data_IF_542038061988
#
_entry.id   IF_542038061988
#
_cell.length_a   1.000
_cell.length_b   1.000
_cell.length_c   1.000
_cell.angle_alpha   90.00
_cell.angle_beta   90.00
_cell.angle_gamma   90.00
#
_symmetry.space_group_name_H-M   'P 1'
#
loop_
_entity.id
_entity.type
_entity.pdbx_description
1 polymer ?
#
# COMPACT_ATOMS: atom_id res chain seq x y z
N UNK A 1 -2.43 7.40 -24.83
CA UNK A 1 -1.31 8.63 -25.51
C UNK A 1 -2.70 8.98 -25.81
N UNK A 2 -2.15 10.40 -26.43
CA UNK A 2 -3.86 11.38 -27.15
C UNK A 2 -4.11 12.54 -26.39
N UNK A 3 -3.87 12.77 -25.19
CA UNK A 3 -4.42 13.57 -23.81
C UNK A 3 -3.33 15.36 -24.27
N UNK A 4 -2.59 15.39 -24.96
CA UNK A 4 -2.14 16.76 -25.23
C UNK A 4 -2.49 17.22 -26.49
N UNK A 5 -4.03 17.27 -26.61
CA UNK A 5 -4.72 17.80 -27.95
C UNK A 5 -4.38 19.66 -27.49
N UNK A 6 -4.59 20.33 -28.88
CA UNK A 6 -4.31 21.25 -29.05
C UNK A 6 -5.59 22.14 -29.94
N UNK A 7 -5.97 20.99 -30.78
CA UNK A 7 -7.19 21.33 -32.12
C UNK A 7 -8.07 20.29 -31.48
N UNK A 8 -9.43 20.97 -31.95
CA UNK A 8 -11.22 20.41 -32.07
C UNK A 8 -11.13 20.08 -30.34
N UNK A 9 -10.92 20.71 -29.48
CA UNK A 9 -11.47 19.62 -28.17
C UNK A 9 -12.22 19.70 -28.02
N UNK A 10 -13.23 20.29 -28.74
CA UNK A 10 -14.75 20.86 -28.30
C UNK A 10 -15.55 20.85 -29.44
N UNK A 11 -16.72 20.33 -29.20
CA UNK A 11 -17.59 20.51 -30.81
C UNK A 11 -18.70 21.99 -31.01
N UNK A 12 -17.86 22.21 -32.25
CA UNK A 12 -18.81 24.10 -32.54
C UNK A 12 -20.15 24.22 -31.85
N UNK A 13 -21.07 23.63 -32.03
CA UNK A 13 -21.83 23.52 -31.33
C UNK A 13 -22.54 23.65 -30.09
N UNK A 14 -21.18 22.45 -29.33
CA UNK A 14 -21.63 22.14 -28.06
C UNK A 14 -20.58 21.85 -27.53
N UNK A 15 -19.64 22.92 -26.19
CA UNK A 15 -18.30 22.96 -25.53
C UNK A 15 -18.67 21.85 -24.74
N UNK A 16 -19.56 21.11 -24.62
CA UNK A 16 -19.61 19.72 -23.36
C UNK A 16 -19.06 18.93 -24.26
N UNK A 17 -19.27 18.59 -25.33
CA UNK A 17 -18.68 17.63 -25.94
C UNK A 17 -17.60 17.65 -26.76
N UNK A 18 -16.71 16.81 -27.40
CA UNK A 18 -15.62 16.62 -28.48
C UNK A 18 -14.73 15.89 -28.15
N UNK A 19 -13.54 15.93 -28.30
CA UNK A 19 -12.51 14.76 -28.33
C UNK A 19 -11.99 15.28 -26.37
N UNK A 20 -12.09 16.01 -26.10
CA UNK A 20 -11.36 16.46 -24.54
C UNK A 20 -12.49 16.22 -23.55
N UNK A 21 -13.66 16.01 -23.66
CA UNK A 21 -14.76 15.71 -23.44
C UNK A 21 -14.70 14.14 -23.30
N UNK A 22 -14.73 13.19 -24.13
CA UNK A 22 -14.32 11.69 -24.53
C UNK A 22 -13.06 11.47 -23.81
N UNK A 23 -11.78 11.89 -23.93
CA UNK A 23 -10.44 11.69 -23.10
C UNK A 23 -10.78 11.74 -21.56
N UNK A 24 -11.16 13.03 -21.24
CA UNK A 24 -11.85 12.95 -19.79
C UNK A 24 -12.65 12.19 -19.00
N UNK A 25 -13.70 11.54 -19.97
CA UNK A 25 -14.34 10.28 -19.59
C UNK A 25 -13.62 9.20 -19.46
N UNK A 26 -12.84 8.90 -20.31
CA UNK A 26 -12.00 7.90 -20.19
C UNK A 26 -11.56 7.33 -19.37
N UNK A 27 -11.23 8.75 -18.31
CA UNK A 27 -9.70 8.78 -17.51
C UNK A 27 -10.85 8.66 -16.43
N UNK A 28 -11.89 9.25 -16.30
CA UNK A 28 -12.47 8.73 -15.43
C UNK A 28 -13.22 7.66 -14.85
N UNK A 29 -13.68 7.02 -16.32
CA UNK A 29 -14.11 5.30 -16.10
C UNK A 29 -13.20 4.74 -15.50
N UNK A 30 -11.75 5.06 -15.95
CA UNK A 30 -10.44 4.38 -15.64
C UNK A 30 -9.97 4.48 -14.29
N UNK A 31 -10.07 5.37 -13.53
CA UNK A 31 -9.55 5.95 -12.49
C UNK A 31 -10.87 5.20 -11.16
N UNK A 32 -12.22 4.86 -11.78
CA UNK A 32 -12.99 4.54 -10.85
C UNK A 32 -13.24 2.91 -11.02
N UNK A 33 -12.73 2.20 -12.18
CA UNK A 33 -13.08 0.76 -12.51
C UNK A 33 -11.30 0.25 -11.18
N UNK A 34 -10.38 0.81 -11.60
CA UNK A 34 -9.17 0.80 -10.63
C UNK A 34 -9.79 1.21 -9.31
N UNK A 35 -10.40 2.11 -8.64
CA UNK A 35 -10.89 2.13 -7.23
C UNK A 35 -11.71 0.81 -6.62
N UNK A 36 -12.77 0.84 -7.71
CA UNK A 36 -13.84 -0.52 -7.50
C UNK A 36 -12.98 -1.84 -7.14
N UNK A 37 -11.49 -1.93 -8.21
CA UNK A 37 -11.08 -3.33 -8.11
C UNK A 37 -10.14 -2.82 -6.77
N UNK A 38 -9.66 -1.95 -6.64
CA UNK A 38 -9.01 -1.76 -4.80
C UNK A 38 -9.75 -2.44 -3.56
N UNK A 39 -11.13 -1.31 -4.03
CA UNK A 39 -11.99 -1.71 -2.88
C UNK A 39 -12.61 -3.31 -3.04
N UNK A 40 -12.61 -3.84 -3.62
CA UNK A 40 -13.11 -5.54 -3.79
C UNK A 40 -11.87 -6.18 -3.13
N UNK A 41 -10.97 -6.02 -3.38
CA UNK A 41 -9.76 -6.40 -2.69
C UNK A 41 -9.47 -6.31 -1.56
N UNK A 42 -10.03 -4.99 -0.82
CA UNK A 42 -10.21 -4.55 0.65
C UNK A 42 -8.93 -3.84 0.43
N UNK A 43 -7.96 -3.09 -0.26
CA UNK A 43 -6.71 -2.29 -0.19
C UNK A 43 -6.66 -0.73 -0.70
N UNK A 44 -8.07 -0.35 -0.96
CA UNK A 44 -9.07 1.14 -0.82
C UNK A 44 -8.21 2.18 -0.14
N UNK A 45 -8.03 1.37 1.25
CA UNK A 45 -7.52 2.38 2.03
C UNK A 45 -5.77 2.38 2.49
N UNK A 46 -5.20 1.54 1.07
CA UNK A 46 -3.66 1.35 1.04
C UNK A 46 -3.16 2.40 -0.19
N UNK A 47 -3.78 2.88 -0.51
CA UNK A 47 -3.49 3.58 -2.09
C UNK A 47 -4.65 5.01 -2.59
N UNK A 48 -3.52 5.79 -2.23
CA UNK A 48 -4.18 7.24 -2.91
C UNK A 48 -3.24 7.27 -4.08
N UNK A 49 -4.36 7.99 -5.32
CA UNK A 49 -4.02 8.43 -6.38
C UNK A 49 -4.07 10.18 -6.68
N UNK A 50 -3.52 10.55 -7.63
CA UNK A 50 -3.17 11.62 -8.39
C UNK A 50 -3.04 12.06 -9.63
N UNK A 51 -4.03 12.31 -10.06
CA UNK A 51 -3.51 13.17 -11.82
C UNK A 51 -2.25 14.06 -11.81
N UNK A 52 -1.42 14.00 -12.37
CA UNK A 52 -0.37 14.87 -12.80
C UNK A 52 -0.42 15.10 -14.83
N UNK A 53 -0.08 16.45 -14.98
CA UNK A 53 -0.06 17.02 -15.72
C UNK A 53 1.33 18.09 -15.84
N UNK A 54 2.36 17.92 -17.12
CA UNK A 54 2.84 18.94 -16.92
C UNK A 54 2.69 19.92 -17.84
N UNK A 55 1.87 20.88 -18.50
CA UNK A 55 0.92 21.51 -19.24
C UNK A 55 -0.43 21.75 -18.98
N UNK A 56 -0.09 22.91 -17.82
CA UNK A 56 -1.98 23.92 -17.69
C UNK A 56 -2.26 24.19 -18.83
N UNK A 57 -3.55 25.29 -18.96
CA UNK A 57 -4.21 25.55 -20.24
C UNK A 57 -4.70 26.78 -19.87
N UNK A 58 -4.32 27.55 -21.01
CA UNK A 58 -4.16 29.15 -21.65
C UNK A 58 -6.24 29.47 -21.41
N UNK A 59 -6.11 30.70 -20.71
CA UNK A 59 -7.65 31.11 -20.66
C UNK A 59 -8.15 31.34 -22.00
N UNK A 60 -7.76 31.63 -23.13
CA UNK A 60 -8.27 32.03 -24.72
C UNK A 60 -8.36 30.92 -25.00
N UNK A 61 -9.26 30.33 -25.71
CA UNK A 61 -9.25 29.35 -26.90
C UNK A 61 -8.68 29.93 -28.36
N UNK A 62 -7.31 29.22 -28.90
CA UNK A 62 -6.77 29.14 -30.21
C UNK A 62 -8.00 29.09 -31.15
N UNK A 63 -7.29 29.91 -32.64
CA UNK A 63 -8.04 29.63 -33.76
C UNK A 63 -8.78 28.05 -34.61
N UNK A 64 -8.40 26.83 -33.31
CA UNK A 64 -8.55 25.62 -34.16
C UNK A 64 -9.65 24.80 -32.94
N UNK A 65 -10.76 25.42 -32.04
CA UNK A 65 -11.33 25.27 -31.22
C UNK A 65 -10.72 24.20 -30.09
N UNK A 66 -9.50 24.71 -29.97
CA UNK A 66 -8.66 24.64 -28.43
C UNK A 66 -8.30 25.66 -27.74
N UNK A 67 -6.99 24.69 -27.13
CA UNK A 67 -6.39 25.66 -26.02
C UNK A 67 -5.08 25.01 -26.30
N UNK A 68 -4.07 26.37 -26.32
CA UNK A 68 -2.25 25.97 -25.70
C UNK A 68 -2.47 25.68 -24.43
N UNK A 69 -1.26 25.43 -24.50
CA UNK A 69 -0.35 25.27 -23.24
C UNK A 69 -0.38 26.15 -22.01
N UNK A 70 -0.52 26.15 -20.74
CA UNK A 70 -0.22 27.62 -19.89
C UNK A 70 0.42 26.81 -18.39
N UNK A 71 0.29 27.17 -17.49
CA UNK A 71 1.14 27.19 -16.41
C UNK A 71 0.49 26.59 -15.03
N UNK A 72 -1.15 26.45 -15.01
CA UNK A 72 -1.53 25.90 -13.92
C UNK A 72 -3.04 25.26 -14.50
N UNK A 73 -3.37 23.71 -13.62
CA UNK A 73 -4.61 23.09 -13.97
C UNK A 73 -5.04 22.26 -12.71
N UNK A 74 -6.06 22.06 -12.69
CA UNK A 74 -7.06 21.32 -11.67
C UNK A 74 -5.80 20.24 -10.89
N UNK A 75 -5.52 19.76 -9.81
CA UNK A 75 -4.89 18.28 -9.93
C UNK A 75 -6.06 17.29 -9.18
N UNK A 76 -6.71 16.10 -9.41
CA UNK A 76 -7.72 15.18 -8.94
C UNK A 76 -6.96 14.61 -7.91
N UNK A 77 -7.04 14.68 -6.42
CA UNK A 77 -6.74 13.33 -5.87
C UNK A 77 -7.70 12.55 -5.74
N UNK A 78 -7.69 11.33 -5.19
CA UNK A 78 -8.93 10.64 -5.24
C UNK A 78 -8.43 9.31 -4.08
N UNK A 79 -9.19 8.61 -3.50
CA UNK A 79 -8.44 7.80 -2.27
C UNK A 79 -9.65 7.69 -1.31
N UNK A 80 -9.34 6.71 -0.60
CA UNK A 80 -10.19 6.62 0.42
C UNK A 80 -10.31 7.78 1.55
N UNK A 81 -8.60 7.99 1.71
CA UNK A 81 -8.22 8.51 2.67
C UNK A 81 -7.88 9.84 2.30
N UNK A 82 -8.70 10.65 1.98
CA UNK A 82 -8.49 11.97 1.50
C UNK A 82 -9.46 12.70 2.05
N UNK A 83 -9.02 14.38 2.20
CA UNK A 83 -10.48 14.94 2.53
C UNK A 83 -11.25 15.78 1.49
N UNK A 84 -12.40 15.14 1.52
CA UNK A 84 -13.27 15.04 0.23
C UNK A 84 -13.22 16.56 0.07
N UNK A 85 -13.55 17.23 -1.32
CA UNK A 85 -14.29 18.83 -1.64
C UNK A 85 -13.19 19.00 -2.33
N UNK A 86 -13.37 20.62 -2.53
CA UNK A 86 -12.27 21.31 -3.41
C UNK A 86 -10.98 22.08 -2.10
N UNK A 87 -9.38 22.05 -3.03
CA UNK A 87 -9.09 23.11 -2.05
C UNK A 87 -8.86 23.90 -2.92
N UNK A 88 -8.67 25.35 -2.52
CA UNK A 88 -8.77 26.90 -3.18
C UNK A 88 -10.24 27.40 -3.74
N UNK A 89 -9.85 27.80 -4.61
CA UNK A 89 -10.62 28.97 -4.69
C UNK A 89 -11.12 28.74 -6.31
N UNK A 90 -12.60 29.08 -6.67
CA UNK A 90 -12.69 28.89 -8.10
C UNK A 90 -11.71 30.27 -8.53
N UNK A 91 -10.89 29.96 -9.93
CA UNK A 91 -10.18 31.44 -10.65
C UNK A 91 -11.21 32.50 -10.83
N UNK A 92 -10.56 33.41 -10.61
CA UNK A 92 -11.80 34.77 -11.05
C UNK A 92 -10.82 35.30 -12.15
N UNK A 93 -11.39 35.51 -13.33
CA UNK A 93 -10.59 35.69 -14.44
C UNK A 93 -11.24 37.40 -14.75
N UNK A 94 -9.97 38.03 -15.17
CA UNK A 94 -10.67 39.26 -15.43
C UNK A 94 -11.18 39.80 -16.73
N UNK A 95 -12.12 40.76 -16.83
CA UNK A 95 -12.27 40.84 -18.35
C UNK A 95 -11.27 41.69 -19.47
N UNK A 96 -10.13 42.19 -19.26
CA UNK A 96 -8.45 41.75 -19.92
C UNK A 96 -8.23 41.26 -19.31
N UNK A 97 -7.37 40.21 -20.46
CA UNK A 97 -6.89 38.96 -20.19
C UNK A 97 -6.24 38.79 -21.65
N UNK A 98 -4.89 38.53 -21.78
CA UNK A 98 -3.72 38.75 -22.30
C UNK A 98 -4.20 37.07 -23.34
N UNK A 99 -3.74 37.14 -24.55
CA UNK A 99 -4.07 35.62 -25.48
C UNK A 99 -3.01 34.69 -24.86
N UNK A 100 -2.25 34.97 -24.53
CA UNK A 100 -0.85 34.14 -23.81
C UNK A 100 -1.09 33.63 -22.48
N UNK A 101 -2.00 34.64 -21.60
CA UNK A 101 -1.93 33.76 -20.28
C UNK A 101 -2.67 32.67 -19.75
N UNK A 102 -2.40 31.93 -18.83
CA UNK A 102 -2.99 31.09 -18.20
C UNK A 102 -3.61 31.54 -17.21
N UNK A 103 -4.19 30.47 -16.30
CA UNK A 103 -4.94 30.91 -15.17
C UNK A 103 -3.56 30.61 -13.63
N UNK A 104 -4.40 31.77 -12.99
CA UNK A 104 -2.93 32.01 -11.83
C UNK A 104 -3.10 30.86 -11.20
N UNK A 105 -2.03 30.67 -10.36
CA UNK A 105 -1.67 29.50 -9.50
C UNK A 105 -2.17 29.67 -8.03
N UNK A 106 -2.67 29.08 -7.50
CA UNK A 106 -3.19 28.92 -6.09
C UNK A 106 -2.04 28.71 -5.20
N UNK A 107 -1.83 27.16 -5.81
CA UNK A 107 -1.05 26.46 -4.42
C UNK A 107 0.32 25.95 -5.63
N UNK A 108 1.47 26.09 -4.98
CA UNK A 108 2.73 25.43 -5.71
C UNK A 108 2.52 23.56 -5.63
N UNK A 109 2.73 23.48 -7.25
CA UNK A 109 2.80 21.44 -7.20
C UNK A 109 3.35 21.17 -5.67
N UNK A 110 5.01 21.42 -5.37
CA UNK A 110 5.74 21.10 -4.13
C UNK A 110 4.65 21.18 -2.98
N UNK A 111 3.88 21.80 -2.33
CA UNK A 111 2.85 22.19 -1.43
C UNK A 111 2.14 20.71 -1.65
N UNK A 112 1.62 20.61 -2.98
CA UNK A 112 0.70 19.13 -2.82
C UNK A 112 1.56 17.40 -2.57
N UNK A 113 2.33 17.95 -3.33
CA UNK A 113 3.65 16.38 -3.10
C UNK A 113 4.29 16.59 -2.17
N UNK A 114 4.47 17.45 -0.86
CA UNK A 114 5.09 17.79 0.21
C UNK A 114 4.07 17.22 1.23
N UNK A 115 3.24 17.57 1.32
CA UNK A 115 1.88 16.82 2.12
C UNK A 115 1.42 16.14 1.81
N UNK A 116 1.24 15.06 0.92
CA UNK A 116 1.36 14.05 1.03
C UNK A 116 2.47 12.91 1.18
N UNK A 117 3.62 13.40 1.21
CA UNK A 117 5.02 12.95 1.42
C UNK A 117 4.67 13.05 3.43
N UNK A 118 4.50 13.85 3.92
CA UNK A 118 4.19 14.24 5.54
C UNK A 118 2.94 13.25 5.50
N UNK A 119 1.73 13.47 5.12
CA UNK A 119 0.88 12.90 5.67
C UNK A 119 0.97 10.85 5.12
N UNK A 120 1.33 10.89 4.21
CA UNK A 120 1.15 9.33 3.64
C UNK A 120 2.16 8.48 4.04
N UNK A 121 3.82 9.44 3.77
CA UNK A 121 4.95 8.95 4.23
C UNK A 121 5.96 8.81 5.27
N UNK A 122 5.05 9.95 6.25
CA UNK A 122 5.46 10.49 7.34
C UNK A 122 6.67 10.77 7.43
N UNK A 123 6.97 11.65 6.07
CA UNK A 123 8.28 12.32 6.31
C UNK A 123 8.55 13.68 7.56
N UNK A 124 9.11 14.03 7.76
CA UNK A 124 9.41 15.13 8.52
C UNK A 124 9.40 16.59 7.93
N UNK A 125 8.56 17.30 8.09
CA UNK A 125 8.72 18.69 7.44
C UNK A 125 10.12 19.53 7.16
N UNK A 126 10.91 19.23 7.94
CA UNK A 126 12.16 19.72 7.82
C UNK A 126 12.88 19.07 6.53
N UNK A 127 12.53 17.38 6.26
CA UNK A 127 13.11 17.09 5.41
C UNK A 127 12.30 17.56 3.87
N UNK A 128 10.84 17.49 3.91
CA UNK A 128 10.41 17.81 2.52
C UNK A 128 10.74 19.13 2.20
N UNK A 129 10.84 20.42 3.27
CA UNK A 129 11.45 21.70 3.00
C UNK A 129 12.84 21.64 2.67
N UNK A 130 13.73 20.42 2.45
CA UNK A 130 15.26 20.73 2.49
C UNK A 130 15.03 20.34 0.95
N UNK A 131 14.33 19.08 0.87
CA UNK A 131 14.36 18.54 -0.61
C UNK A 131 13.65 19.23 -1.61
N UNK A 132 12.20 19.70 -1.31
CA UNK A 132 11.15 19.98 -2.22
C UNK A 132 11.85 21.98 -2.29
N UNK A 133 11.36 22.73 -1.39
CA UNK A 133 11.98 23.95 -1.16
C UNK A 133 11.12 24.87 0.11
N UNK A 134 12.18 25.77 0.79
CA UNK A 134 12.33 26.01 1.87
C UNK A 134 10.93 26.97 2.17
N UNK A 135 9.89 27.58 1.29
CA UNK A 135 8.81 27.77 1.28
C UNK A 135 7.54 26.81 1.40
N UNK A 136 7.74 25.77 1.80
CA UNK A 136 6.94 24.61 2.07
C UNK A 136 5.79 25.19 3.02
N UNK A 137 4.53 24.94 2.22
CA UNK A 137 2.89 25.57 3.17
C UNK A 137 2.18 24.02 2.79
N UNK A 138 1.77 23.42 3.69
CA UNK A 138 1.23 22.31 4.10
C UNK A 138 -0.58 22.49 3.56
N UNK A 139 -0.88 21.55 2.95
CA UNK A 139 -2.69 21.68 2.44
C UNK A 139 -2.79 20.24 2.50
N UNK A 140 -4.50 20.57 3.17
CA UNK A 140 -4.82 19.28 4.01
C UNK A 140 -5.50 18.23 2.84
N UNK A 141 -4.41 17.95 2.15
CA UNK A 141 -5.26 16.60 0.96
C UNK A 141 -5.77 15.25 1.53
N UNK A 142 -5.10 14.76 2.66
CA UNK A 142 -4.96 13.38 3.41
C UNK A 142 -6.07 13.72 4.84
N UNK A 143 -6.46 12.95 4.89
CA UNK A 143 -7.39 12.24 6.00
C UNK A 143 -7.11 10.97 6.75
N UNK A 144 -6.47 10.73 7.30
CA UNK A 144 -5.39 9.69 7.87
C UNK A 144 -7.00 8.84 8.34
N UNK A 145 -7.06 7.47 7.35
CA UNK A 145 -8.19 6.42 7.52
C UNK A 145 -7.67 5.60 8.79
N UNK A 146 -6.16 5.13 8.93
CA UNK A 146 -5.46 4.97 9.82
C UNK A 146 -4.16 4.82 9.26
N UNK A 147 -2.92 5.03 10.01
CA UNK A 147 -2.05 5.16 9.79
C UNK A 147 -1.24 3.72 9.38
N UNK A 148 -1.22 3.73 8.15
CA UNK A 148 -0.46 2.29 7.08
C UNK A 148 0.67 2.08 7.96
N UNK A 149 0.96 1.70 8.68
CA UNK A 149 1.65 1.15 9.54
C UNK A 149 2.38 0.02 8.44
N UNK A 150 3.78 0.06 8.18
CA UNK A 150 4.09 -0.93 6.96
C UNK A 150 4.19 -2.64 7.92
N UNK A 151 3.76 -2.24 9.06
CA UNK A 151 3.51 -3.91 10.11
C UNK A 151 2.70 -4.43 8.76
N UNK A 152 2.75 -4.77 7.97
CA UNK A 152 1.99 -6.58 7.61
C UNK A 152 1.89 -6.99 9.02
N UNK A 153 0.57 -7.19 9.26
CA UNK A 153 0.41 -7.51 11.13
C UNK A 153 1.26 -8.68 10.84
N UNK A 154 1.93 -8.65 11.96
CA UNK A 154 3.06 -9.84 11.87
C UNK A 154 2.57 -10.92 12.34
N UNK A 155 1.94 -12.16 11.89
CA UNK A 155 0.99 -12.90 11.92
C UNK A 155 1.80 -13.49 13.41
N UNK A 156 0.74 -12.98 14.38
CA UNK A 156 0.94 -13.35 16.37
C UNK A 156 1.96 -15.10 16.25
N UNK A 157 3.10 -14.48 16.77
CA UNK A 157 4.26 -15.36 16.79
C UNK A 157 3.19 -16.64 17.44
N UNK A 158 3.57 -18.19 16.77
CA UNK A 158 3.09 -19.29 17.39
C UNK A 158 3.93 -19.63 18.31
N UNK A 159 2.82 -19.48 19.85
CA UNK A 159 4.03 -20.45 20.79
C UNK A 159 3.69 -21.69 20.84
N UNK A 160 5.19 -22.20 20.82
CA UNK A 160 5.58 -23.90 21.16
C UNK A 160 6.35 -23.90 21.79
N UNK A 161 6.40 -25.17 23.24
CA UNK A 161 7.68 -25.18 23.52
C UNK A 161 7.31 -27.14 24.21
N UNK A 162 8.24 -27.34 24.22
CA UNK A 162 8.58 -28.45 24.56
C UNK A 162 9.24 -28.86 25.66
N UNK A 163 8.33 -29.87 26.58
CA UNK A 163 8.50 -30.38 27.99
C UNK A 163 8.16 -31.62 28.21
N UNK A 164 9.29 -32.47 28.77
CA UNK A 164 10.17 -32.06 29.42
C UNK A 164 11.54 -31.65 28.89
N UNK A 165 12.24 -30.26 28.87
CA UNK A 165 13.47 -29.85 28.29
C UNK A 165 14.80 -29.77 29.45
N UNK A 166 15.57 -30.14 29.34
CA UNK A 166 16.02 -31.47 29.07
C UNK A 166 15.24 -32.57 29.32
N UNK A 167 15.22 -34.10 28.58
CA UNK A 167 14.64 -35.00 28.59
C UNK A 167 15.61 -36.26 28.40
N UNK A 168 14.84 -37.49 28.88
CA UNK A 168 15.27 -38.67 28.29
C UNK A 168 15.50 -39.17 26.88
N UNK A 169 13.98 -40.05 27.13
CA UNK A 169 13.71 -41.13 25.86
C UNK A 169 12.94 -40.35 24.88
N UNK A 170 11.68 -39.37 25.72
CA UNK A 170 10.92 -38.72 25.09
C UNK A 170 10.26 -37.07 25.65
N UNK A 171 10.12 -36.11 24.62
CA UNK A 171 9.31 -34.69 25.40
C UNK A 171 8.33 -34.77 24.59
N UNK A 172 7.43 -34.24 24.97
CA UNK A 172 6.27 -33.10 24.70
C UNK A 172 5.79 -32.41 23.68
N UNK A 173 5.94 -31.98 22.68
CA UNK A 173 5.57 -30.75 21.89
C UNK A 173 4.26 -29.94 22.27
N UNK A 174 4.10 -28.92 22.61
CA UNK A 174 3.01 -28.60 22.67
C UNK A 174 2.93 -26.89 22.19
N UNK A 175 1.92 -26.57 20.80
CA UNK A 175 1.52 -25.47 20.49
C UNK A 175 0.16 -25.19 20.10
N UNK A 176 0.04 -23.99 19.44
CA UNK A 176 -1.62 -23.57 19.98
C UNK A 176 -1.50 -22.94 18.41
N UNK A 177 -2.60 -23.38 17.45
CA UNK A 177 -2.79 -23.47 15.97
C UNK A 177 -4.21 -22.53 15.54
N UNK A 178 -4.66 -22.28 14.70
CA UNK A 178 -5.65 -22.28 14.07
C UNK A 178 -6.62 -23.62 13.72
N UNK A 179 -7.86 -23.13 12.79
CA UNK A 179 -7.72 -24.09 11.34
C UNK A 179 -6.87 -24.01 10.44
N UNK A 180 -5.58 -24.74 10.17
CA UNK A 180 -4.78 -24.93 8.99
C UNK A 180 -3.69 -26.19 8.89
N UNK A 181 -3.02 -25.95 7.86
CA UNK A 181 -2.18 -27.22 7.84
C UNK A 181 -1.00 -26.84 8.73
N UNK A 182 -0.50 -28.23 9.54
CA UNK A 182 0.48 -28.08 10.62
C UNK A 182 1.70 -29.07 9.85
N UNK A 183 3.18 -28.72 9.74
CA UNK A 183 3.63 -29.35 9.73
C UNK A 183 4.63 -29.82 10.80
N UNK A 184 5.32 -30.74 11.58
CA UNK A 184 6.02 -30.47 12.52
C UNK A 184 6.84 -31.62 12.23
N UNK A 185 8.41 -31.20 12.22
CA UNK A 185 9.36 -31.77 11.98
C UNK A 185 11.08 -31.85 12.92
N UNK A 186 11.69 -32.57 13.37
CA UNK A 186 12.59 -33.16 14.22
C UNK A 186 14.17 -32.61 13.13
N UNK A 187 14.98 -31.81 13.68
CA UNK A 187 15.93 -31.70 13.03
C UNK A 187 17.07 -32.04 14.37
N UNK A 188 18.93 -32.53 13.86
CA UNK A 188 19.57 -32.18 14.72
C UNK A 188 20.58 -31.23 14.75
N UNK A 189 21.71 -31.06 15.54
CA UNK A 189 22.56 -29.68 15.53
C UNK A 189 23.23 -29.83 13.85
N UNK A 190 23.17 -30.20 13.07
CA UNK A 190 23.62 -29.87 11.83
C UNK A 190 22.60 -29.56 10.86
N UNK A 191 21.55 -29.35 11.28
CA UNK A 191 20.25 -28.92 10.43
C UNK A 191 19.68 -30.27 9.75
N UNK A 192 20.41 -31.65 9.94
CA UNK A 192 19.47 -32.38 9.26
C UNK A 192 18.73 -32.88 9.55
N UNK A 193 17.91 -33.38 8.68
CA UNK A 193 16.20 -33.94 9.12
C UNK A 193 16.34 -35.37 9.77
N UNK A 194 15.67 -35.27 10.76
CA UNK A 194 15.64 -36.59 11.42
C UNK A 194 14.39 -37.18 11.12
N UNK A 195 13.17 -36.74 11.50
CA UNK A 195 11.76 -37.34 11.14
C UNK A 195 10.85 -36.33 10.72
N UNK A 196 10.04 -36.79 10.71
CA UNK A 196 8.92 -35.60 10.17
C UNK A 196 7.52 -36.38 11.03
N UNK A 197 6.88 -35.64 12.24
CA UNK A 197 5.68 -36.30 12.92
C UNK A 197 4.85 -36.25 12.39
N UNK A 198 4.30 -35.14 11.63
CA UNK A 198 3.05 -35.62 10.96
C UNK A 198 3.01 -34.13 10.10
N UNK A 199 2.43 -34.07 9.10
CA UNK A 199 2.04 -33.16 7.92
C UNK A 199 0.54 -33.23 8.03
N UNK A 200 -0.25 -32.22 8.12
CA UNK A 200 -1.64 -32.62 8.30
C UNK A 200 -2.60 -31.60 8.99
N UNK A 201 -3.66 -31.50 8.32
CA UNK A 201 -4.65 -30.10 9.04
C UNK A 201 -5.22 -30.68 10.16
N UNK A 202 -5.17 -29.51 10.91
CA UNK A 202 -5.49 -29.66 12.50
C UNK A 202 -7.27 -28.30 12.65
N UNK A 203 -7.84 -29.09 13.83
CA UNK A 203 -8.58 -27.81 14.10
C UNK A 203 -7.97 -26.98 15.14
N UNK A 204 -8.91 -25.68 15.16
CA UNK A 204 -7.80 -24.51 15.81
C UNK A 204 -8.00 -24.88 17.33
N UNK A 205 -6.83 -25.06 18.17
CA UNK A 205 -6.99 -25.13 19.59
C UNK A 205 -5.69 -25.27 19.88
N UNK A 206 -5.12 -25.99 21.07
CA UNK A 206 -3.89 -26.43 21.36
C UNK A 206 -3.58 -27.71 21.12
N UNK A 207 -2.76 -28.22 21.11
CA UNK A 207 -2.10 -29.23 20.45
C UNK A 207 -1.21 -29.75 21.53
N UNK A 208 -0.53 -31.41 21.87
CA UNK A 208 0.23 -32.04 21.87
C UNK A 208 0.46 -32.86 21.29
N UNK A 209 1.86 -33.40 21.39
CA UNK A 209 2.61 -34.65 20.25
C UNK A 209 3.51 -34.71 21.22
N UNK A 210 3.89 -36.38 21.41
CA UNK A 210 4.73 -36.66 22.21
C UNK A 210 5.96 -37.21 20.82
N UNK A 211 7.31 -37.03 21.24
CA UNK A 211 8.67 -37.12 20.72
C UNK A 211 9.36 -38.51 21.04
N UNK A 212 9.03 -39.68 20.80
CA UNK A 212 10.06 -40.87 21.09
C UNK A 212 11.16 -40.42 20.50
N UNK A 213 12.27 -40.15 21.26
CA UNK A 213 13.54 -40.10 20.64
C UNK A 213 14.35 -41.46 21.29
N UNK A 214 13.87 -42.65 22.09
CA UNK A 214 14.85 -43.57 22.11
C UNK A 214 15.59 -44.09 21.54
N UNK A 215 15.51 -43.92 20.10
CA UNK A 215 16.44 -44.34 19.15
C UNK A 215 17.21 -43.41 18.58
N UNK A 216 17.67 -42.30 19.14
CA UNK A 216 18.41 -41.49 19.13
C UNK A 216 19.58 -41.51 20.11
N UNK A 217 20.95 -40.78 19.70
CA UNK A 217 21.80 -40.17 20.71
C UNK A 217 21.91 -39.29 21.42
N UNK A 218 22.23 -39.41 22.86
CA UNK A 218 22.04 -37.71 23.68
C UNK A 218 22.55 -36.64 22.69
N UNK A 219 22.26 -35.86 23.09
CA UNK A 219 22.80 -34.30 22.19
C UNK A 219 21.62 -33.30 22.07
N UNK A 220 22.16 -32.50 21.15
CA UNK A 220 21.45 -31.03 20.98
C UNK A 220 19.92 -31.86 19.43
N UNK A 221 18.68 -31.41 19.54
CA UNK A 221 17.94 -31.44 18.28
C UNK A 221 16.31 -30.34 18.12
N UNK A 222 16.18 -29.58 17.48
CA UNK A 222 15.11 -28.98 16.96
C UNK A 222 13.86 -29.43 16.51
N UNK A 223 12.79 -29.21 17.29
CA UNK A 223 11.64 -29.09 16.72
C UNK A 223 11.23 -28.01 15.56
N UNK A 224 11.05 -27.92 14.53
CA UNK A 224 10.64 -27.40 13.53
C UNK A 224 9.14 -27.32 13.43
N UNK A 225 8.14 -26.35 13.85
CA UNK A 225 7.01 -26.24 13.36
C UNK A 225 6.20 -25.03 12.37
N UNK A 226 5.74 -25.64 11.07
CA UNK A 226 5.76 -24.96 9.97
C UNK A 226 3.63 -24.61 9.72
N UNK A 227 3.60 -23.83 9.77
CA UNK A 227 1.64 -22.96 9.38
C UNK A 227 1.91 -23.16 8.09
N UNK A 228 0.52 -23.47 7.46
CA UNK A 228 0.33 -22.74 6.24
C UNK A 228 0.41 -21.97 5.74
N UNK A 229 0.25 -20.64 6.50
CA UNK A 229 -0.03 -18.79 6.53
C UNK A 229 1.54 -18.22 6.22
N UNK A 230 2.50 -19.67 6.63
CA UNK A 230 4.36 -18.73 6.46
C UNK A 230 4.53 -18.89 7.66
N UNK A 231 3.51 -18.87 8.62
CA UNK A 231 4.38 -19.13 9.98
C UNK A 231 5.30 -19.88 10.25
N UNK A 232 6.25 -19.62 10.95
CA UNK A 232 6.77 -20.86 11.52
C UNK A 232 7.89 -20.86 12.84
N UNK A 233 7.96 -21.36 13.50
CA UNK A 233 8.55 -21.63 14.89
C UNK A 233 9.70 -22.93 14.93
N UNK A 234 11.07 -22.62 15.76
CA UNK A 234 11.89 -23.70 15.44
C UNK A 234 12.74 -23.26 17.14
N UNK A 235 12.30 -24.60 18.11
CA UNK A 235 13.12 -24.67 19.61
C UNK A 235 13.99 -25.56 19.58
N UNK A 236 15.15 -25.36 20.40
CA UNK A 236 16.07 -26.17 20.73
C UNK A 236 15.40 -27.85 22.10
N UNK A 237 15.47 -28.65 21.94
CA UNK A 237 15.41 -29.65 22.83
C UNK A 237 16.70 -30.43 22.93
N UNK A 238 16.92 -31.04 24.27
CA UNK A 238 18.38 -31.19 24.70
C UNK A 238 18.36 -32.79 25.78
N UNK A 239 18.39 -33.75 24.48
CA UNK A 239 18.66 -35.18 25.10
C UNK A 239 19.86 -35.25 25.94
N UNK A 240 19.76 -35.86 27.24
CA UNK A 240 20.61 -36.19 28.70
C UNK A 240 21.22 -37.49 28.54
N UNK A 241 20.50 -38.43 28.05
CA UNK A 241 20.43 -39.87 28.41
C UNK A 241 19.93 -40.61 27.59
#
# INVERSE_FOLDING_TARGET
GGFDTHANQVDATDPTQGVHAQLLQSLSDAIKLFRDDLKNQGLDQRVVGMTFSEFGRRIHANDSLGTDHGDAAPLIVFGTCINPGFIGDNPEIPDQVEVSEGVAMQYDFRNVYGSILMDWFEVDEALVKSLLFDDFQYVPILNPCATTDTHEAEPEPVEARAWPNPFSDSTTIEFTCKHERVRLSIFNNMGQLMEVLFDRTLPAGTHRVQWDASRYPAGNYYFHLQLSDGRVKTRPMTKVW
#
